data_IF_034592062057
#
_entry.id   IF_034592062057
#
_cell.length_a   1.000
_cell.length_b   1.000
_cell.length_c   1.000
_cell.angle_alpha   90.00
_cell.angle_beta   90.00
_cell.angle_gamma   90.00
#
_symmetry.space_group_name_H-M   'P 1'
#
loop_
_entity.id
_entity.type
_entity.pdbx_description
1 polymer ?
#
# COMPACT_ATOMS: atom_id res chain seq x y z
N UNK A 1 -7.42 -3.32 -12.37
CA UNK A 1 -6.20 -2.08 -12.08
C UNK A 1 -6.72 -1.86 -10.50
N UNK A 2 -7.87 -2.21 -10.12
CA UNK A 2 -8.09 -2.12 -8.83
C UNK A 2 -6.98 -2.78 -7.93
N UNK A 3 -6.94 -4.28 -8.06
CA UNK A 3 -6.53 -5.44 -7.65
C UNK A 3 -4.63 -5.22 -7.86
N UNK A 4 -4.61 -4.65 -9.32
CA UNK A 4 -2.87 -4.08 -9.09
C UNK A 4 -2.78 -2.93 -8.43
N UNK A 5 -3.76 -2.07 -8.26
CA UNK A 5 -2.74 -0.66 -7.13
C UNK A 5 -3.35 -1.03 -5.35
N UNK A 6 -4.47 -2.22 -5.12
CA UNK A 6 -4.04 -3.22 -3.60
C UNK A 6 -2.80 -3.62 -3.38
N UNK A 7 -2.23 -4.72 -4.74
CA UNK A 7 -1.12 -5.60 -4.47
C UNK A 7 0.14 -4.47 -4.18
N UNK A 8 0.00 -3.25 -5.21
CA UNK A 8 1.24 -2.56 -4.81
C UNK A 8 1.28 -1.45 -3.05
N UNK A 9 0.18 -1.43 -2.73
CA UNK A 9 0.63 -0.74 -1.15
C UNK A 9 0.41 -2.10 -0.20
N UNK A 10 0.06 -3.54 -0.61
CA UNK A 10 0.19 -4.60 0.09
C UNK A 10 1.46 -4.29 0.47
N UNK A 11 2.13 -5.01 -0.92
CA UNK A 11 3.94 -4.88 -1.15
C UNK A 11 4.77 -3.93 -0.34
N UNK A 12 3.89 -2.31 -0.11
CA UNK A 12 4.67 -1.78 0.06
C UNK A 12 4.90 -1.74 2.12
N UNK A 13 3.80 -2.01 2.64
CA UNK A 13 3.73 -2.46 3.15
C UNK A 13 4.43 -3.40 4.18
N UNK A 14 4.66 -4.70 3.42
CA UNK A 14 5.36 -5.50 3.49
C UNK A 14 7.25 -5.03 3.21
N UNK A 15 7.53 -4.31 2.45
CA UNK A 15 8.67 -4.41 1.95
C UNK A 15 9.01 -3.26 3.40
N UNK A 16 7.72 -2.44 4.19
CA UNK A 16 8.64 -1.50 5.28
C UNK A 16 8.73 -2.30 6.58
N UNK A 17 7.40 -3.72 6.53
CA UNK A 17 7.71 -4.47 7.78
C UNK A 17 9.31 -5.38 7.56
N UNK A 18 9.66 -5.72 6.17
CA UNK A 18 10.57 -6.32 6.33
C UNK A 18 11.61 -5.27 6.73
N UNK A 19 12.47 -4.08 6.34
CA UNK A 19 12.92 -3.23 6.44
C UNK A 19 13.24 -2.85 7.85
N UNK A 20 12.21 -2.56 8.45
CA UNK A 20 11.68 -2.65 9.99
C UNK A 20 11.98 -0.74 10.25
N UNK A 21 10.88 -0.62 8.95
CA UNK A 21 10.72 1.08 9.14
C UNK A 21 9.25 2.07 9.26
N UNK A 22 9.31 2.69 9.08
CA UNK A 22 8.13 3.21 9.17
C UNK A 22 7.82 3.74 7.77
N UNK A 23 5.89 3.71 7.55
CA UNK A 23 5.37 3.61 6.51
C UNK A 23 5.12 5.08 6.20
N UNK A 24 5.26 5.90 5.69
CA UNK A 24 4.15 7.29 5.32
C UNK A 24 3.28 6.81 4.56
N UNK A 25 1.91 6.94 4.51
CA UNK A 25 0.42 6.36 3.89
C UNK A 25 0.45 6.92 2.15
N UNK A 26 1.03 6.24 1.30
CA UNK A 26 0.90 6.28 0.33
C UNK A 26 0.11 7.38 -0.49
N UNK A 27 0.95 7.85 -1.30
CA UNK A 27 0.40 8.70 -2.46
C UNK A 27 -0.17 7.56 -3.71
N UNK A 28 -1.17 8.58 -3.96
CA UNK A 28 -1.98 6.99 -5.11
C UNK A 28 -1.86 7.85 -6.43
N UNK A 29 -0.64 7.01 -7.53
CA UNK A 29 -0.08 7.80 -8.68
C UNK A 29 -1.43 8.05 -9.50
N UNK A 30 -1.57 9.68 -9.89
CA UNK A 30 -2.67 10.88 -10.37
C UNK A 30 -1.95 10.87 -11.90
N UNK A 31 -1.14 10.00 -12.35
CA UNK A 31 -0.72 10.65 -13.66
C UNK A 31 -0.81 9.38 -14.81
N UNK A 32 -1.51 8.82 -14.02
CA UNK A 32 -1.93 7.16 -14.40
C UNK A 32 -2.67 6.92 -15.53
N UNK A 33 -3.21 5.89 -15.94
CA UNK A 33 -4.09 5.81 -16.96
C UNK A 33 -5.42 5.89 -17.03
N UNK A 34 -5.80 6.52 -15.83
CA UNK A 34 -7.31 6.77 -15.51
C UNK A 34 -6.67 8.23 -14.64
N UNK A 35 -7.02 9.42 -15.36
CA UNK A 35 -7.34 10.92 -14.87
C UNK A 35 -8.04 10.65 -12.75
N UNK A 36 -7.72 9.86 -12.59
CA UNK A 36 -7.88 9.88 -11.13
C UNK A 36 -7.74 10.48 -10.25
N UNK A 37 -7.98 11.69 -9.84
CA UNK A 37 -7.35 12.78 -8.93
C UNK A 37 -7.47 12.69 -7.67
N UNK A 38 -8.11 11.33 -6.96
CA UNK A 38 -8.88 10.83 -5.90
C UNK A 38 -7.05 10.42 -4.68
N UNK A 39 -7.45 10.94 -3.51
CA UNK A 39 -6.42 10.57 -2.70
C UNK A 39 -6.72 9.58 -1.95
N UNK A 40 -5.90 8.91 -1.42
CA UNK A 40 -5.65 7.60 -0.22
C UNK A 40 -6.84 7.28 0.29
N UNK A 41 -6.78 8.69 0.64
CA UNK A 41 -8.01 9.05 2.20
C UNK A 41 -9.30 8.97 1.99
N UNK A 42 -9.81 9.35 0.28
CA UNK A 42 -10.85 9.14 -0.33
C UNK A 42 -11.27 7.61 -0.65
N UNK A 43 -10.57 7.48 -0.88
CA UNK A 43 -10.95 5.64 -1.34
C UNK A 43 -10.97 4.76 0.19
N UNK A 44 -9.78 4.67 0.72
CA UNK A 44 -9.31 4.27 2.13
C UNK A 44 -9.57 4.55 3.41
N UNK A 45 -10.18 3.93 4.20
CA UNK A 45 -10.07 4.10 5.62
C UNK A 45 -8.80 4.25 6.12
N UNK A 46 -8.07 5.46 6.59
CA UNK A 46 -6.82 5.41 6.81
C UNK A 46 -6.46 5.50 8.21
N UNK A 47 -7.52 5.90 9.01
CA UNK A 47 -7.45 5.13 10.54
C UNK A 47 -7.46 3.62 10.98
N UNK A 48 -8.60 2.82 10.21
CA UNK A 48 -8.31 1.88 10.11
C UNK A 48 -7.14 1.49 9.38
N UNK A 49 -6.46 1.74 8.69
CA UNK A 49 -5.50 0.55 7.98
C UNK A 49 -4.26 1.03 8.62
N UNK A 50 -4.18 2.29 9.51
CA UNK A 50 -3.09 2.77 10.43
C UNK A 50 -3.43 1.80 11.56
N UNK A 51 -4.71 1.52 12.60
CA UNK A 51 -4.46 0.91 13.72
C UNK A 51 -4.90 -0.68 13.37
N UNK A 52 -5.14 -0.96 12.59
CA UNK A 52 -4.76 -2.83 11.91
C UNK A 52 -3.75 -2.98 11.81
N UNK A 53 -2.35 -2.34 11.54
CA UNK A 53 -1.05 -2.61 11.16
C UNK A 53 -0.35 -2.01 12.08
N UNK A 54 -0.89 -1.34 12.87
CA UNK A 54 0.05 -1.21 14.82
C UNK A 54 1.03 -2.09 15.29
N UNK A 55 0.80 -3.05 15.18
CA UNK A 55 1.89 -4.47 15.54
C UNK A 55 2.08 -4.89 14.55
N UNK A 56 2.19 -4.37 13.22
CA UNK A 56 2.94 -5.30 12.80
C UNK A 56 4.72 -3.85 12.16
N UNK A 57 4.04 -2.69 11.63
CA UNK A 57 4.42 -1.44 11.03
C UNK A 57 3.98 -0.15 11.44
N UNK A 58 5.26 0.40 11.40
CA UNK A 58 4.49 1.90 12.09
C UNK A 58 4.14 2.56 11.26
N UNK A 59 2.53 3.32 11.43
CA UNK A 59 2.50 4.02 9.95
C UNK A 59 2.24 5.30 10.30
N UNK A 60 2.55 6.08 9.60
CA UNK A 60 1.97 7.57 10.02
C UNK A 60 1.37 8.46 8.54
N UNK A 61 0.47 9.39 9.01
CA UNK A 61 -0.15 9.95 7.50
C UNK A 61 0.39 10.96 6.87
N UNK A 62 1.62 11.54 7.34
CA UNK A 62 2.37 12.78 6.92
C UNK A 62 3.74 12.46 7.21
N UNK A 63 4.71 13.12 6.20
CA UNK A 63 6.00 13.14 6.80
C UNK A 63 5.89 13.92 8.07
N UNK A 64 7.36 13.96 9.23
CA UNK A 64 7.53 14.85 10.30
C UNK A 64 7.82 16.07 9.46
N UNK A 65 7.79 17.21 10.25
CA UNK A 65 8.37 18.63 9.55
C UNK A 65 9.61 18.66 10.11
N UNK A 66 10.68 18.02 10.59
CA UNK A 66 11.81 17.90 10.82
C UNK A 66 12.43 17.48 9.42
N UNK A 67 11.73 16.70 8.74
CA UNK A 67 11.87 15.48 7.74
C UNK A 67 11.61 16.05 6.81
N UNK A 68 10.85 17.35 6.59
CA UNK A 68 10.43 17.50 5.49
C UNK A 68 11.82 18.36 4.42
N UNK A 69 12.88 19.26 5.02
CA UNK A 69 14.25 19.92 4.63
C UNK A 69 14.57 18.69 3.58
N UNK A 70 14.66 17.23 3.86
CA UNK A 70 15.09 16.24 3.29
C UNK A 70 14.12 15.83 1.58
N UNK A 71 12.97 16.34 1.52
CA UNK A 71 12.40 16.35 0.60
C UNK A 71 12.86 17.34 -0.74
N UNK A 72 13.08 18.65 -0.27
CA UNK A 72 13.63 19.49 -0.21
C UNK A 72 15.04 19.45 -1.13
N UNK A 73 15.77 19.21 -0.34
CA UNK A 73 17.15 18.57 -0.57
C UNK A 73 17.31 17.56 -1.97
N UNK A 74 16.09 17.34 -2.33
CA UNK A 74 15.72 15.97 -3.75
C UNK A 74 15.18 15.07 -3.00
N UNK A 75 14.41 14.48 -2.64
CA UNK A 75 13.64 12.92 -1.95
C UNK A 75 14.43 11.88 -3.17
N UNK A 76 15.23 10.83 -2.44
CA UNK A 76 15.94 10.32 -3.06
C UNK A 76 14.72 9.14 -3.65
N UNK A 77 14.34 9.14 -4.90
CA UNK A 77 13.62 8.22 -5.62
C UNK A 77 14.43 7.48 -6.10
N UNK A 78 14.07 5.94 -5.76
CA UNK A 78 15.04 4.35 -6.06
C UNK A 78 13.66 3.38 -6.69
N UNK A 79 14.21 3.07 -8.10
CA UNK A 79 13.43 1.99 -8.41
C UNK A 79 14.40 0.45 -8.15
N UNK A 80 13.54 -0.57 -7.21
CA UNK A 80 14.10 -1.59 -6.89
C UNK A 80 13.62 -2.56 -7.79
N UNK A 81 14.40 -3.64 -8.33
CA UNK A 81 14.22 -4.46 -9.07
C UNK A 81 12.94 -5.13 -9.31
N UNK A 82 12.88 -5.97 -10.10
CA UNK A 82 11.08 -6.77 -9.89
C UNK A 82 11.09 -7.90 -9.44
N UNK A 83 10.31 -8.50 -8.77
CA UNK A 83 10.31 -9.96 -7.68
C UNK A 83 11.97 -9.85 -6.66
N UNK A 84 12.18 -8.33 -6.43
CA UNK A 84 13.05 -8.69 -5.36
C UNK A 84 12.81 -9.17 -4.26
N UNK A 85 13.72 -10.12 -3.66
CA UNK A 85 13.29 -11.07 -2.23
C UNK A 85 13.77 -9.93 -1.35
N UNK A 86 13.44 -10.50 0.12
CA UNK A 86 14.12 -9.50 1.34
C UNK A 86 15.20 -9.54 1.34
N UNK A 87 16.25 -10.28 1.44
CA UNK A 87 17.55 -10.13 0.91
C UNK A 87 17.69 -9.11 0.51
N UNK A 88 17.28 -8.98 -0.90
CA UNK A 88 17.55 -7.85 -2.14
C UNK A 88 16.98 -6.60 -1.56
N UNK A 89 16.06 -6.14 -0.69
CA UNK A 89 15.32 -4.93 0.01
C UNK A 89 16.52 -5.02 1.21
N UNK A 90 17.01 -5.39 1.95
CA UNK A 90 17.90 -5.53 2.69
C UNK A 90 19.32 -4.96 2.26
N UNK A 91 20.05 -5.73 1.09
CA UNK A 91 20.97 -5.04 0.42
C UNK A 91 20.78 -3.81 -0.09
N UNK A 92 19.93 -3.23 -0.79
CA UNK A 92 19.89 -2.41 -1.85
C UNK A 92 19.12 -1.25 -1.27
N UNK A 93 17.65 -1.59 -0.33
CA UNK A 93 17.20 -0.54 0.04
C UNK A 93 17.69 0.14 1.66
N UNK A 94 18.12 -0.98 2.68
CA UNK A 94 18.16 -0.11 3.91
C UNK A 94 19.54 0.29 4.15
N UNK A 95 20.71 0.61 2.74
CA UNK A 95 21.75 1.33 3.02
C UNK A 95 21.40 2.53 2.69
N UNK A 96 20.42 2.76 1.95
CA UNK A 96 20.33 3.96 1.26
C UNK A 96 19.71 4.90 2.15
N UNK A 97 18.14 4.07 2.85
CA UNK A 97 17.61 4.27 3.79
C UNK A 97 18.14 4.59 5.23
N UNK A 98 19.39 4.23 5.57
CA UNK A 98 19.92 4.78 6.78
C UNK A 98 20.69 5.76 6.50
N UNK A 99 21.31 5.80 5.06
CA UNK A 99 21.93 7.04 4.82
C UNK A 99 21.28 8.54 4.36
N UNK A 100 19.78 8.43 3.82
CA UNK A 100 18.99 9.28 3.17
C UNK A 100 17.88 9.73 4.36
N UNK A 101 17.60 8.76 5.19
CA UNK A 101 16.36 8.85 6.17
C UNK A 101 14.92 8.79 5.41
N UNK A 102 14.69 9.06 4.32
CA UNK A 102 13.94 9.19 3.78
C UNK A 102 14.00 8.59 1.95
N UNK A 103 13.29 7.45 1.83
CA UNK A 103 13.58 6.86 0.70
C UNK A 103 12.13 6.87 -0.19
N UNK A 104 11.81 7.32 -1.40
CA UNK A 104 10.40 7.43 -2.14
C UNK A 104 10.80 5.71 -3.36
N UNK A 105 9.99 4.79 -2.78
CA UNK A 105 10.07 3.61 -4.08
C UNK A 105 8.77 4.22 -4.63
N UNK A 106 9.50 4.01 -5.85
CA UNK A 106 8.87 4.49 -7.35
C UNK A 106 8.61 3.60 -7.94
N UNK A 107 7.62 3.49 -9.13
CA UNK A 107 6.68 2.28 -9.81
C UNK A 107 6.86 1.29 -8.92
N UNK A 108 6.18 1.08 -8.00
CA UNK A 108 6.38 -0.07 -7.63
C UNK A 108 5.61 -1.54 -7.47
N UNK A 109 5.59 -1.73 -9.09
CA UNK A 109 5.06 -2.82 -9.69
C UNK A 109 5.65 -4.14 -9.20
N UNK A 110 4.98 -5.14 -8.88
CA UNK A 110 5.79 -6.51 -8.65
C UNK A 110 7.21 -6.17 -8.49
N UNK A 111 7.23 -5.28 -7.61
CA UNK A 111 8.92 -5.24 -6.62
C UNK A 111 9.10 -6.47 -5.97
N UNK A 112 8.09 -6.92 -4.94
CA UNK A 112 8.47 -7.67 -4.18
C UNK A 112 7.90 -9.19 -4.51
N UNK A 113 8.83 -10.36 -4.22
CA UNK A 113 8.77 -11.53 -4.46
C UNK A 113 7.69 -12.25 -4.39
N UNK A 114 7.17 -13.08 -5.23
CA UNK A 114 6.03 -14.21 -4.25
C UNK A 114 6.32 -15.28 -3.78
N UNK A 115 7.45 -15.40 -3.59
CA UNK A 115 8.26 -16.46 -2.54
C UNK A 115 8.73 -15.60 -1.14
N UNK A 116 7.46 -15.80 -0.56
CA UNK A 116 8.15 -15.16 0.96
C UNK A 116 7.79 -16.36 1.76
N UNK A 117 8.42 -16.50 2.88
CA UNK A 117 8.19 -17.00 4.25
C UNK A 117 6.24 -16.79 4.65
N UNK A 118 5.93 -17.92 5.09
CA UNK A 118 4.68 -17.93 5.26
C UNK A 118 4.43 -16.46 6.63
N UNK A 119 4.74 -16.41 7.38
CA UNK A 119 4.57 -14.95 7.88
C UNK A 119 4.39 -13.68 7.19
N UNK A 120 5.25 -13.59 6.33
CA UNK A 120 5.11 -12.47 5.33
C UNK A 120 3.66 -12.30 4.38
N UNK A 121 3.47 -13.61 3.70
CA UNK A 121 2.26 -14.04 3.33
C UNK A 121 1.17 -14.03 4.02
N UNK A 122 1.14 -13.81 5.25
CA UNK A 122 0.32 -13.59 6.12
C UNK A 122 -0.08 -12.43 6.61
N UNK A 123 0.94 -11.60 6.42
CA UNK A 123 0.71 -10.04 6.08
C UNK A 123 0.18 -8.99 5.12
N UNK A 124 0.54 -10.25 3.93
CA UNK A 124 -0.12 -9.42 2.97
C UNK A 124 -1.80 -9.63 2.72
N UNK A 125 -2.09 -11.11 3.32
CA UNK A 125 -3.33 -11.48 3.93
C UNK A 125 -4.32 -10.49 4.90
N UNK A 126 -3.38 -10.01 5.99
CA UNK A 126 -3.97 -9.31 6.91
C UNK A 126 -4.20 -7.89 6.22
N UNK A 127 -2.85 -7.23 5.33
CA UNK A 127 -3.40 -5.93 4.71
C UNK A 127 -4.35 -5.93 4.04
N UNK A 128 -4.32 -6.71 3.11
CA UNK A 128 -5.76 -6.96 2.21
C UNK A 128 -7.16 -7.00 2.72
N UNK A 129 -7.40 -7.87 3.28
CA UNK A 129 -8.82 -8.33 3.78
C UNK A 129 -9.04 -7.38 5.01
N UNK A 130 -8.04 -6.60 5.94
CA UNK A 130 -8.67 -6.53 7.27
C UNK A 130 -8.36 -5.06 7.23
N UNK A 131 -7.07 -4.56 6.70
CA UNK A 131 -6.11 -3.16 6.76
C UNK A 131 -6.72 -2.02 5.44
N UNK A 132 -6.81 -2.79 4.22
CA UNK A 132 -7.53 -2.18 3.22
C UNK A 132 -9.03 -1.94 3.32
N UNK A 133 -9.87 -1.17 3.71
CA UNK A 133 -10.93 -1.06 4.08
C UNK A 133 -11.65 0.23 3.22
N UNK A 134 -12.54 0.09 1.79
CA UNK A 134 -12.99 1.33 1.57
C UNK A 134 -13.71 2.15 2.71
N UNK A 135 -13.37 3.54 2.01
CA UNK A 135 -14.76 4.45 2.54
C UNK A 135 -15.84 3.81 2.73
N UNK A 136 -16.79 4.37 4.18
CA UNK A 136 -17.78 4.25 4.21
C UNK A 136 -18.99 4.66 3.02
N UNK A 137 -18.96 5.64 2.23
CA UNK A 137 -19.41 5.69 1.40
C UNK A 137 -19.71 4.97 -0.16
N UNK A 138 -18.19 4.66 0.19
CA UNK A 138 -17.82 3.17 -1.67
C UNK A 138 -18.08 1.87 -0.54
N UNK A 139 -18.26 1.47 0.30
CA UNK A 139 -18.68 0.55 0.74
C UNK A 139 -20.44 0.23 0.43
N UNK A 140 -21.26 1.77 0.82
CA UNK A 140 -22.78 1.60 0.81
C UNK A 140 -23.24 1.26 -0.73
N UNK A 141 -22.92 2.08 -1.47
CA UNK A 141 -22.91 2.13 -2.64
C UNK A 141 -22.29 0.66 -3.51
N UNK A 142 -21.39 0.40 -2.90
CA UNK A 142 -21.35 -1.60 -3.46
C UNK A 142 -22.22 -2.78 -2.62
N UNK A 143 -22.79 -2.13 -1.69
CA UNK A 143 -23.65 -3.02 -0.90
C UNK A 143 -24.88 -2.50 -1.71
N UNK A 144 -25.62 -1.56 -1.61
CA UNK A 144 -26.25 -1.60 -3.33
C UNK A 144 -26.51 -1.42 -4.17
N UNK A 145 -24.96 -1.47 -4.79
CA UNK A 145 -25.35 -2.28 -6.25
C UNK A 145 -25.37 -4.20 -5.95
N UNK A 146 -24.65 -4.92 -4.73
CA UNK A 146 -24.87 -6.20 -4.61
C UNK A 146 -26.04 -6.55 -3.92
N UNK A 147 -26.68 -5.72 -3.72
CA UNK A 147 -28.23 -6.37 -3.44
C UNK A 147 -29.56 -5.78 -4.32
N UNK A 148 -29.04 -5.24 -5.05
CA UNK A 148 -29.80 -4.96 -6.15
C UNK A 148 -29.69 -6.18 -7.18
N UNK A 149 -28.41 -6.46 -7.53
CA UNK A 149 -28.33 -7.70 -8.42
C UNK A 149 -28.81 -8.77 -7.63
N UNK A 150 -28.49 -9.47 -6.33
CA UNK A 150 -29.21 -10.50 -6.13
C UNK A 150 -30.62 -10.15 -5.84
N UNK A 151 -31.45 -8.95 -6.34
CA UNK A 151 -32.52 -8.93 -5.77
C UNK A 151 -33.44 -9.25 -7.26
N UNK A 152 -32.70 -8.91 -8.36
CA UNK A 152 -32.47 -8.93 -9.86
C UNK A 152 -32.65 -10.48 -10.44
N UNK A 153 -31.49 -11.39 -9.81
CA UNK A 153 -30.74 -11.92 -10.65
C UNK A 153 -31.93 -13.64 -9.86
N UNK A 154 -31.90 -14.58 -11.06
CA UNK A 154 -32.12 -15.94 -10.49
C UNK A 154 -31.32 -16.58 -10.25
N UNK A 155 -30.00 -16.35 -10.86
CA UNK A 155 -28.69 -17.16 -10.73
C UNK A 155 -28.04 -16.15 -9.75
N UNK A 156 -27.02 -17.36 -9.01
CA UNK A 156 -25.84 -16.38 -9.02
C UNK A 156 -24.39 -15.85 -9.40
N UNK A 157 -24.37 -14.46 -9.58
CA UNK A 157 -22.92 -13.92 -10.17
C UNK A 157 -22.02 -14.12 -9.04
N UNK A 158 -21.15 -14.96 -10.00
CA UNK A 158 -19.35 -14.99 -9.19
C UNK A 158 -18.37 -14.23 -10.47
N UNK A 159 -17.64 -13.48 -9.57
CA UNK A 159 -16.25 -12.86 -9.85
C UNK A 159 -15.16 -13.28 -9.98
#
# INVERSE_FOLDING_TARGET
FFSFLIKQIIDAVVAAYILNATLVVPTLDQNSYWKDASKFEEIFDVDRFITQLSKDVNIIKELPKEEEPRLVQGLQSMRVPRKCTPSCYMERVLPILNKKHVVQLSKFDYRLSNELDPELQKLRCRVNYHALRYTGSINRMGQLLVNRMRSKAKHFVAL
#
